data_IF_145756392353
#
_entry.id   IF_145756392353
#
_cell.length_a   1.000
_cell.length_b   1.000
_cell.length_c   1.000
_cell.angle_alpha   90.00
_cell.angle_beta   90.00
_cell.angle_gamma   90.00
#
_symmetry.space_group_name_H-M   'P 1'
#
loop_
_entity.id
_entity.type
_entity.pdbx_description
1 polymer ?
#
# COMPACT_ATOMS: atom_id res chain seq x y z
N UNK A 1 1.18 3.98 -19.13
CA UNK A 1 1.34 3.99 -17.92
C UNK A 1 2.54 3.80 -17.15
N UNK A 2 2.98 5.01 -16.95
CA UNK A 2 4.60 5.14 -16.33
C UNK A 2 4.66 4.52 -14.88
N UNK A 3 6.12 3.44 -14.98
CA UNK A 3 5.82 2.83 -13.45
C UNK A 3 6.99 4.07 -13.03
N UNK A 4 6.81 3.95 -11.34
CA UNK A 4 7.66 4.73 -10.80
C UNK A 4 9.54 4.66 -10.47
N UNK A 5 10.03 5.39 -10.52
CA UNK A 5 11.53 4.78 -10.90
C UNK A 5 11.90 4.96 -9.55
N UNK A 6 11.93 3.79 -8.42
CA UNK A 6 12.09 3.52 -7.12
C UNK A 6 13.70 2.79 -7.02
N UNK A 7 14.39 3.11 -6.06
CA UNK A 7 15.52 2.61 -5.78
C UNK A 7 15.20 0.53 -5.97
N UNK A 8 16.09 0.11 -6.06
CA UNK A 8 16.15 -0.97 -6.67
C UNK A 8 15.88 -1.78 -5.33
N UNK A 9 16.35 -0.86 -4.17
CA UNK A 9 16.47 -1.81 -2.67
C UNK A 9 15.04 -1.85 -2.18
N UNK A 10 14.31 -0.79 -2.71
CA UNK A 10 13.22 -0.58 -1.98
C UNK A 10 11.92 -1.76 -3.20
N UNK A 11 12.45 -1.88 -4.44
CA UNK A 11 11.85 -2.52 -5.00
C UNK A 11 11.76 -4.17 -4.44
N UNK A 12 13.44 -4.65 -4.48
CA UNK A 12 13.14 -5.76 -4.39
C UNK A 12 12.86 -6.44 -2.79
N UNK A 13 12.39 -5.14 -1.92
CA UNK A 13 11.27 -5.87 -0.51
C UNK A 13 10.24 -6.03 -0.88
N UNK A 14 9.56 -5.68 -2.11
CA UNK A 14 8.15 -6.22 -2.28
C UNK A 14 7.60 -7.12 -3.31
N UNK A 15 6.95 -7.45 -2.80
CA UNK A 15 5.80 -8.31 -3.20
C UNK A 15 5.01 -8.32 -4.50
N UNK A 16 5.22 -8.89 -5.42
CA UNK A 16 4.54 -8.64 -7.04
C UNK A 16 3.83 -9.27 -7.23
N UNK A 17 2.33 -8.83 -7.45
CA UNK A 17 1.08 -9.84 -7.49
C UNK A 17 1.35 -10.46 -9.00
N UNK A 18 1.34 -11.31 -9.58
CA UNK A 18 0.75 -12.35 -10.24
C UNK A 18 0.06 -11.23 -11.62
N UNK A 19 0.11 -10.94 -12.62
CA UNK A 19 -0.53 -10.71 -13.74
C UNK A 19 -0.43 -9.38 -13.68
N UNK A 20 -1.18 -8.92 -12.85
CA UNK A 20 -1.13 -7.54 -12.71
C UNK A 20 0.04 -7.09 -12.38
N UNK A 21 1.02 -7.35 -11.55
CA UNK A 21 2.19 -6.97 -11.07
C UNK A 21 2.68 -5.98 -9.91
N UNK A 22 1.33 -5.85 -9.47
CA UNK A 22 1.24 -4.64 -8.07
C UNK A 22 2.05 -5.15 -7.03
N UNK A 23 2.75 -3.71 -6.37
CA UNK A 23 3.53 -4.02 -5.20
C UNK A 23 2.78 -4.09 -4.43
N UNK A 24 3.64 -4.79 -3.56
CA UNK A 24 2.92 -4.49 -1.47
C UNK A 24 4.47 -4.76 -0.91
N UNK A 25 4.47 -4.00 -0.07
CA UNK A 25 5.01 -4.21 1.10
C UNK A 25 5.02 -4.63 2.45
N UNK A 26 6.13 -5.05 3.54
CA UNK A 26 5.30 -5.16 4.39
C UNK A 26 5.45 -4.18 5.48
N UNK A 27 4.68 -3.64 6.07
CA UNK A 27 4.60 -2.84 7.22
C UNK A 27 5.92 -1.97 7.63
N UNK A 28 7.34 -2.42 7.53
CA UNK A 28 8.07 -2.14 8.63
C UNK A 28 8.92 -1.03 7.25
N UNK A 29 8.56 -1.93 6.03
CA UNK A 29 9.42 -0.98 4.59
C UNK A 29 8.16 -0.29 4.23
N UNK A 30 6.96 0.12 4.41
CA UNK A 30 6.14 0.77 3.99
C UNK A 30 6.42 2.18 3.59
N UNK A 31 6.73 2.85 4.83
CA UNK A 31 7.06 4.00 4.93
C UNK A 31 7.73 4.55 3.91
N UNK A 32 9.27 4.06 3.62
CA UNK A 32 10.31 4.03 2.72
C UNK A 32 9.90 3.92 1.35
N UNK A 33 8.89 3.25 1.12
CA UNK A 33 8.36 3.04 -0.27
C UNK A 33 7.10 4.26 -0.24
N UNK A 34 6.60 4.65 0.17
CA UNK A 34 6.04 5.31 0.23
C UNK A 34 6.47 6.49 -0.04
N UNK A 35 7.39 7.35 0.91
CA UNK A 35 8.36 8.44 0.05
C UNK A 35 9.08 8.35 -1.38
N UNK A 36 9.63 7.12 -1.53
CA UNK A 36 10.26 7.23 -2.74
C UNK A 36 9.22 7.05 -3.92
N UNK A 37 8.15 6.79 -3.67
CA UNK A 37 7.00 7.19 -5.03
C UNK A 37 6.89 8.49 -4.80
N UNK A 38 6.74 9.32 -3.98
CA UNK A 38 6.24 10.85 -4.07
C UNK A 38 7.62 11.46 -4.49
N UNK A 39 9.15 10.73 -4.21
CA UNK A 39 9.82 11.31 -4.81
C UNK A 39 10.18 11.03 -6.36
N UNK A 40 9.80 10.10 -6.96
CA UNK A 40 9.01 9.92 -8.25
C UNK A 40 8.45 10.98 -8.73
N UNK A 41 7.66 11.14 -8.32
CA UNK A 41 6.53 11.91 -8.66
C UNK A 41 4.94 11.78 -8.66
N UNK A 42 5.27 10.05 -8.27
CA UNK A 42 3.85 10.32 -8.09
C UNK A 42 3.04 10.75 -6.71
N UNK A 43 1.59 10.61 -6.96
CA UNK A 43 0.65 10.68 -5.75
C UNK A 43 -0.04 9.43 -5.46
N UNK A 44 0.21 9.10 -4.07
CA UNK A 44 -0.54 7.85 -3.61
C UNK A 44 -1.90 7.90 -3.39
N UNK A 45 -2.90 7.53 -3.97
CA UNK A 45 -4.27 7.02 -4.06
C UNK A 45 -5.03 6.26 -2.79
N UNK A 46 -3.91 5.30 -2.56
CA UNK A 46 -4.33 4.89 -1.30
C UNK A 46 -3.97 2.95 -1.45
N UNK A 47 -4.55 2.24 -0.70
CA UNK A 47 -3.58 0.87 -0.43
C UNK A 47 -4.68 -0.12 0.18
N UNK A 48 -3.98 -1.22 0.20
CA UNK A 48 -4.97 -2.21 1.13
C UNK A 48 -4.20 -3.29 1.63
N UNK A 49 -4.36 -3.79 2.72
CA UNK A 49 -3.89 -4.73 3.02
C UNK A 49 -4.04 -6.49 2.67
N UNK A 50 -3.22 -7.27 1.95
CA UNK A 50 -3.31 -8.50 1.27
C UNK A 50 -2.70 -9.89 2.62
N UNK A 51 -3.21 -11.10 2.46
CA UNK A 51 -3.52 -12.08 3.01
C UNK A 51 -2.02 -12.84 1.30
N UNK A 52 -0.61 -13.19 1.56
CA UNK A 52 0.18 -13.73 0.77
C UNK A 52 -0.25 -15.27 0.75
N UNK A 53 -0.11 -16.01 -0.14
CA UNK A 53 -0.40 -17.65 0.50
C UNK A 53 1.08 -17.87 0.01
N UNK A 54 1.83 -18.85 0.59
CA UNK A 54 3.19 -18.94 0.32
C UNK A 54 2.90 -20.02 -0.50
N UNK A 55 2.12 -20.95 -0.72
CA UNK A 55 2.21 -21.78 -1.31
C UNK A 55 2.15 -21.69 -3.14
N UNK A 56 1.51 -20.62 -3.45
CA UNK A 56 0.77 -20.22 -5.00
C UNK A 56 1.74 -18.97 -5.12
N UNK A 57 1.62 -17.75 -4.29
CA UNK A 57 1.83 -16.38 -4.27
C UNK A 57 0.95 -15.32 -4.60
N UNK A 58 -0.36 -16.00 -4.66
CA UNK A 58 -1.61 -15.32 -5.08
C UNK A 58 -2.03 -14.91 -3.39
N UNK A 59 -2.71 -13.52 -3.55
CA UNK A 59 -3.02 -12.16 -2.42
C UNK A 59 -4.59 -12.54 -2.88
N UNK A 60 -4.96 -12.08 -1.23
CA UNK A 60 -6.46 -12.15 -0.75
C UNK A 60 -6.68 -11.07 0.09
N UNK A 61 -7.46 -10.19 -0.50
CA UNK A 61 -7.85 -8.56 0.27
C UNK A 61 -8.42 -9.17 1.54
N UNK A 62 -9.36 -10.53 2.27
CA UNK A 62 -10.21 -10.36 3.06
C UNK A 62 -9.15 -11.54 4.19
N UNK A 63 -9.41 -10.80 5.32
CA UNK A 63 -8.03 -10.80 6.47
C UNK A 63 -8.86 -11.44 7.66
N UNK A 64 -8.80 -12.86 7.78
CA UNK A 64 -9.31 -13.40 8.94
C UNK A 64 -9.61 -12.51 10.64
N UNK A 65 -10.50 -12.23 11.25
CA UNK A 65 -10.12 -11.94 13.02
C UNK A 65 -9.65 -12.83 13.83
N UNK A 66 -9.17 -12.49 14.73
CA UNK A 66 -8.47 -13.34 15.57
C UNK A 66 -9.66 -14.55 15.88
N UNK A 67 -11.25 -14.00 15.91
CA UNK A 67 -11.97 -14.95 16.53
C UNK A 67 -12.49 -15.61 15.52
N UNK A 68 -12.42 -15.67 14.31
CA UNK A 68 -12.21 -16.32 13.12
C UNK A 68 -13.90 -16.30 12.60
N UNK A 69 -14.56 -15.28 13.19
CA UNK A 69 -15.60 -15.24 13.17
C UNK A 69 -16.28 -13.77 11.79
N UNK A 70 -15.04 -13.21 11.64
CA UNK A 70 -15.46 -11.99 10.31
C UNK A 70 -14.04 -11.97 9.68
N UNK A 71 -14.07 -12.08 8.02
CA UNK A 71 -13.44 -11.62 7.38
C UNK A 71 -13.50 -10.04 7.08
N UNK A 72 -12.10 -9.01 7.06
CA UNK A 72 -12.55 -7.63 6.78
C UNK A 72 -11.53 -7.22 5.64
N UNK A 73 -11.69 -6.45 5.00
CA UNK A 73 -10.89 -5.70 4.09
C UNK A 73 -10.33 -4.52 5.21
N UNK A 74 -9.26 -4.26 4.65
CA UNK A 74 -8.26 -3.37 5.51
C UNK A 74 -7.81 -2.36 4.03
N UNK A 75 -7.99 -1.26 3.92
CA UNK A 75 -7.90 -0.13 3.04
C UNK A 75 -7.49 1.28 3.60
N UNK A 76 -6.95 2.47 2.89
CA UNK A 76 -7.02 3.72 2.95
C UNK A 76 -6.98 4.18 1.45
N UNK A 77 -8.06 5.48 1.57
CA UNK A 77 -7.80 6.47 0.71
C UNK A 77 -7.42 7.90 0.88
N UNK A 78 -6.63 8.68 -0.38
CA UNK A 78 -6.98 9.39 -0.02
C UNK A 78 -7.41 10.40 -0.36
N UNK A 79 -7.96 11.66 -0.22
CA UNK A 79 -9.27 12.92 -0.88
C UNK A 79 -8.38 13.06 -2.27
N UNK A 80 -9.05 13.27 -3.15
CA UNK A 80 -8.87 13.90 -4.59
C UNK A 80 -7.91 14.84 -5.04
N UNK A 81 -7.35 15.25 -5.46
CA UNK A 81 -6.43 16.38 -5.83
C UNK A 81 -7.45 17.56 -5.85
N UNK A 82 -7.19 18.92 -5.17
CA UNK A 82 -8.16 19.86 -5.36
C UNK A 82 -7.76 20.83 -6.39
N UNK A 83 -8.67 21.75 -6.69
CA UNK A 83 -8.43 22.92 -8.41
C UNK A 83 -6.87 23.66 -7.79
N UNK A 84 -6.94 23.97 -6.56
CA UNK A 84 -5.84 25.04 -6.31
C UNK A 84 -4.29 24.17 -5.84
N UNK A 85 -4.54 22.88 -5.65
CA UNK A 85 -3.04 22.06 -5.21
C UNK A 85 -1.96 22.42 -6.53
N UNK A 86 -0.90 22.39 -6.16
CA UNK A 86 -0.27 21.97 -7.06
C UNK A 86 0.21 20.05 -7.50
N UNK A 87 0.87 19.83 -7.90
CA UNK A 87 0.99 18.57 -8.28
C UNK A 87 1.88 17.94 -7.12
N UNK A 88 2.73 18.74 -6.97
CA UNK A 88 3.81 18.70 -5.36
C UNK A 88 2.84 18.73 -4.68
N UNK A 89 2.35 19.72 -4.21
CA UNK A 89 1.58 19.83 -3.21
C UNK A 89 1.02 18.83 -2.74
N UNK A 90 -0.16 18.18 -3.75
CA UNK A 90 -1.09 17.09 -3.95
C UNK A 90 -0.23 15.76 -3.64
N UNK A 91 0.97 15.24 -4.04
CA UNK A 91 1.62 14.51 -3.89
C UNK A 91 2.17 14.58 -2.19
N UNK A 92 2.30 15.27 -1.94
CA UNK A 92 3.44 15.66 -0.44
C UNK A 92 2.47 15.68 0.64
N UNK A 93 0.83 15.80 0.10
CA UNK A 93 -0.32 15.79 1.08
C UNK A 93 -0.64 14.12 1.00
N UNK A 94 -0.65 13.39 0.17
CA UNK A 94 -1.20 12.12 -0.01
C UNK A 94 -0.11 11.06 0.58
N UNK A 95 1.20 11.87 0.65
CA UNK A 95 2.16 10.80 1.83
C UNK A 95 2.09 11.22 2.96
N UNK A 96 2.02 12.28 3.48
CA UNK A 96 1.72 12.49 4.82
C UNK A 96 -0.02 11.91 5.51
N UNK A 97 -0.98 11.93 4.39
CA UNK A 97 -2.16 11.16 4.56
C UNK A 97 -2.22 9.81 5.34
N UNK A 98 -1.21 8.85 4.42
CA UNK A 98 -1.08 7.67 4.26
C UNK A 98 -0.43 7.54 5.36
N UNK A 99 0.48 7.82 5.43
CA UNK A 99 1.79 7.72 6.87
C UNK A 99 0.50 7.55 7.70
N UNK A 100 0.00 8.73 8.39
CA UNK A 100 -1.31 8.87 9.48
C UNK A 100 -2.59 7.67 9.51
N UNK A 101 -2.89 7.45 8.27
CA UNK A 101 -3.69 6.38 8.06
C UNK A 101 -3.10 5.27 8.80
N UNK A 102 -2.11 4.71 8.46
CA UNK A 102 -1.51 3.42 7.78
C UNK A 102 -0.74 2.88 9.93
N UNK A 103 -0.58 4.42 10.27
CA UNK A 103 -0.24 4.17 11.85
C UNK A 103 -1.33 4.02 12.50
N UNK A 104 -2.66 4.74 12.27
CA UNK A 104 -3.57 4.34 12.78
C UNK A 104 -3.82 3.04 12.51
N UNK A 105 -4.05 2.12 11.65
CA UNK A 105 -4.13 0.81 11.19
C UNK A 105 -3.55 -0.51 11.95
N UNK A 106 -4.76 -0.72 12.99
CA UNK A 106 -4.21 -1.84 13.82
C UNK A 106 -5.02 -3.09 13.53
N UNK A 107 -4.41 -3.50 11.62
CA UNK A 107 -4.68 -4.71 11.57
C UNK A 107 -4.21 -6.07 12.07
N UNK A 108 -2.67 -5.78 12.55
CA UNK A 108 -2.11 -6.52 12.75
C UNK A 108 -2.82 -7.49 14.27
N UNK A 109 -3.49 -6.37 15.13
CA UNK A 109 -3.81 -6.16 16.11
C UNK A 109 -5.11 -7.13 16.27
N UNK A 110 -5.70 -7.05 15.35
CA UNK A 110 -7.61 -7.82 14.92
C UNK A 110 -6.99 -8.98 14.60
N UNK A 111 -6.34 -9.32 13.05
CA UNK A 111 -5.84 -10.08 12.44
C UNK A 111 -5.82 -11.53 13.25
N UNK A 112 -6.25 -13.07 12.31
CA UNK A 112 -5.70 -13.72 13.10
C UNK A 112 -3.92 -14.32 12.86
N UNK A 113 -3.91 -14.59 13.95
CA UNK A 113 -2.53 -14.90 14.41
C UNK A 113 -1.50 -15.81 13.06
N UNK A 114 -2.45 -16.60 12.83
CA UNK A 114 -2.15 -17.16 11.86
C UNK A 114 -1.54 -16.47 10.67
N UNK A 115 -2.18 -15.68 10.03
CA UNK A 115 -1.65 -14.74 8.66
C UNK A 115 -1.08 -13.64 8.74
N UNK A 116 -0.54 -13.20 10.27
CA UNK A 116 0.31 -12.11 10.16
C UNK A 116 1.61 -11.98 9.48
N UNK A 117 2.22 -13.64 9.46
CA UNK A 117 3.43 -13.29 8.67
C UNK A 117 2.99 -13.30 7.14
N UNK A 118 2.09 -13.19 6.99
CA UNK A 118 1.55 -13.03 5.54
C UNK A 118 1.20 -11.91 5.50
N UNK A 119 0.89 -10.74 5.60
CA UNK A 119 0.75 -9.61 5.53
C UNK A 119 1.27 -8.89 4.58
N UNK A 120 0.84 -8.08 3.59
CA UNK A 120 1.45 -7.28 2.83
C UNK A 120 0.38 -5.57 2.69
N UNK A 121 0.90 -4.74 2.45
CA UNK A 121 0.19 -3.87 2.18
C UNK A 121 0.95 -3.27 1.01
N UNK A 122 -0.53 -3.09 0.30
CA UNK A 122 -0.39 -2.90 -1.32
C UNK A 122 -0.53 -1.54 -1.49
N UNK A 123 -0.08 -0.39 -2.90
CA UNK A 123 -0.11 0.79 -2.53
C UNK A 123 -0.32 0.95 -3.78
N UNK A 124 -1.70 1.91 -3.72
CA UNK A 124 -2.12 2.61 -5.61
C UNK A 124 -1.51 3.97 -5.80
N UNK A 125 -0.46 4.38 -6.71
CA UNK A 125 -0.46 5.52 -6.88
C UNK A 125 -0.07 5.91 -8.13
N UNK A 126 -0.44 7.05 -8.73
CA UNK A 126 -0.64 7.69 -10.05
C UNK A 126 0.42 8.67 -10.51
N UNK A 127 1.09 8.81 -11.56
CA UNK A 127 2.31 9.55 -12.13
C UNK A 127 1.49 10.85 -12.40
N UNK A 128 1.91 12.16 -12.41
CA UNK A 128 1.51 13.46 -13.19
C UNK A 128 1.06 13.41 -14.08
N UNK A 129 1.64 12.52 -15.45
CA UNK A 129 1.19 12.41 -16.78
C UNK A 129 -0.28 11.47 -16.98
N UNK A 130 -0.46 10.50 -16.02
CA UNK A 130 -1.04 9.66 -15.40
C UNK A 130 -2.83 9.86 -15.41
N UNK A 131 -3.32 11.80 -14.91
CA UNK A 131 -4.23 12.42 -14.44
C UNK A 131 -4.78 12.84 -15.66
#
# INVERSE_FOLDING_TARGET
>A
MNNPQMPAHIVAKAYVSPGARELAWKRADLPEALRALVESGHAILGGEVWVVEALNGNWNGLIPSKDNALLGVWSWDTPERRPDETWQGYSERTLRESLEAIAKMNVEGEAAEAVLPALWFNVTSVGRDDV
#
